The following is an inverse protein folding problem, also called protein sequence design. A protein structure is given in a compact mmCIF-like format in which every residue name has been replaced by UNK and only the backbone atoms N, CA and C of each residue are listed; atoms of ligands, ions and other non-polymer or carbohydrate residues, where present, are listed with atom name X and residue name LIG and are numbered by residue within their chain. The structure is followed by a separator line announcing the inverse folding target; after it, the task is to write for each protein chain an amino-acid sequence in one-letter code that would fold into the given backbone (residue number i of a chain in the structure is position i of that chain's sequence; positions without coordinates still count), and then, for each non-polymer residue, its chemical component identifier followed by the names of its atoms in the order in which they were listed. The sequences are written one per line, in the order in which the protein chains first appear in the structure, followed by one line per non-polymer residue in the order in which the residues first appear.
data_IF_769340082206
#
_entry.id   IF_769340082206
#
_cell.length_a   1.000
_cell.length_b   1.000
_cell.length_c   1.000
_cell.angle_alpha   90.00
_cell.angle_beta   90.00
_cell.angle_gamma   90.00
#
_symmetry.space_group_name_H-M   'P 1'
#
loop_
_entity.id
_entity.type
_entity.pdbx_description
1 polymer ?
#
# COMPACT_ATOMS: atom_id res chain seq x y z
N UNK A 1 -9.11 30.95 -30.92
CA UNK A 1 -9.62 29.32 -30.65
C UNK A 1 -9.80 29.16 -29.69
N UNK A 2 -11.08 28.01 -29.45
CA UNK A 2 -12.01 27.91 -28.81
C UNK A 2 -10.88 26.14 -28.57
N UNK A 3 -10.95 26.33 -26.99
CA UNK A 3 -10.10 25.08 -26.81
C UNK A 3 -11.10 23.98 -26.45
N UNK A 4 -11.15 22.21 -27.35
CA UNK A 4 -11.81 21.12 -27.03
C UNK A 4 -11.77 21.21 -25.49
N UNK A 5 -12.91 21.02 -25.09
CA UNK A 5 -13.31 20.33 -23.06
C UNK A 5 -12.75 19.21 -23.17
N UNK A 6 -12.69 18.07 -24.18
CA UNK A 6 -12.16 17.02 -23.99
C UNK A 6 -10.62 16.96 -24.17
N UNK A 7 -9.82 17.65 -24.20
CA UNK A 7 -8.57 17.62 -24.40
C UNK A 7 -7.79 17.60 -23.06
N UNK A 8 -7.78 16.78 -22.42
CA UNK A 8 -6.46 16.73 -21.42
C UNK A 8 -5.38 15.78 -21.91
N UNK A 9 -4.56 15.58 -21.08
CA UNK A 9 -3.50 14.94 -20.88
C UNK A 9 -3.87 13.36 -21.31
N UNK A 10 -5.08 12.99 -21.01
CA UNK A 10 -5.77 12.25 -21.54
C UNK A 10 -7.03 12.38 -21.67
N UNK A 11 -7.51 11.90 -23.09
CA UNK A 11 -8.56 12.46 -24.04
C UNK A 11 -9.91 11.48 -23.30
N UNK A 12 -10.94 12.56 -22.95
CA UNK A 12 -12.07 12.04 -22.70
C UNK A 12 -13.11 11.38 -23.59
N UNK A 13 -13.82 10.66 -23.45
CA UNK A 13 -15.07 10.08 -24.81
C UNK A 13 -16.27 11.19 -24.46
N UNK A 14 -16.24 11.83 -24.67
CA UNK A 14 -17.52 13.06 -24.45
C UNK A 14 -18.84 12.38 -25.39
N UNK A 15 -18.76 10.94 -25.85
CA UNK A 15 -20.11 10.39 -26.12
C UNK A 15 -20.57 9.34 -24.94
N UNK A 16 -19.82 8.93 -24.15
CA UNK A 16 -19.93 8.33 -22.59
C UNK A 16 -20.81 10.03 -21.94
N UNK A 17 -21.94 9.74 -21.16
CA UNK A 17 -22.57 10.61 -20.77
C UNK A 17 -21.44 10.49 -19.08
N UNK A 18 -20.82 9.84 -18.91
CA UNK A 18 -20.08 9.60 -17.43
C UNK A 18 -18.41 10.36 -17.47
N UNK A 19 -17.86 10.05 -18.72
CA UNK A 19 -16.91 10.72 -19.13
C UNK A 19 -17.49 12.31 -19.03
N UNK A 20 -18.10 12.15 -20.04
CA UNK A 20 -18.70 13.87 -20.10
C UNK A 20 -18.87 14.61 -18.84
N UNK A 21 -19.97 14.08 -18.07
CA UNK A 21 -19.70 15.07 -16.54
C UNK A 21 -18.44 15.27 -15.67
N UNK A 22 -17.56 13.98 -16.07
CA UNK A 22 -16.06 14.17 -15.56
C UNK A 22 -15.44 15.37 -16.33
N UNK A 23 -15.47 15.35 -17.84
CA UNK A 23 -14.64 16.10 -18.56
C UNK A 23 -15.01 17.78 -17.83
N UNK A 24 -16.40 17.88 -17.63
CA UNK A 24 -17.05 18.92 -17.93
C UNK A 24 -16.58 19.64 -16.23
N UNK A 25 -16.68 18.95 -15.09
CA UNK A 25 -15.99 19.09 -14.10
C UNK A 25 -14.82 19.56 -13.70
N UNK A 26 -13.79 18.56 -14.73
CA UNK A 26 -12.25 18.58 -14.32
C UNK A 26 -12.32 20.32 -15.72
N UNK A 27 -12.97 20.57 -16.60
CA UNK A 27 -12.50 21.90 -17.21
C UNK A 27 -13.05 22.89 -16.50
N UNK A 28 -13.76 23.26 -14.86
CA UNK A 28 -14.06 23.85 -14.27
C UNK A 28 -12.90 24.22 -13.20
N UNK A 29 -11.88 23.33 -12.85
CA UNK A 29 -10.62 23.34 -12.63
C UNK A 29 -8.96 22.88 -13.42
N UNK A 30 -9.80 23.37 -14.63
CA UNK A 30 -8.82 23.43 -15.73
C UNK A 30 -7.26 23.66 -15.80
N UNK A 31 -6.86 24.28 -14.75
CA UNK A 31 -5.04 24.15 -14.41
C UNK A 31 -4.36 22.72 -13.40
N UNK A 32 -5.74 22.59 -12.73
CA UNK A 32 -5.62 20.79 -11.97
C UNK A 32 -5.57 20.02 -12.88
N UNK A 33 -6.89 20.17 -13.60
CA UNK A 33 -7.55 18.89 -14.07
C UNK A 33 -6.38 17.83 -14.63
N UNK A 34 -5.44 18.38 -15.47
CA UNK A 34 -4.43 17.31 -16.11
C UNK A 34 -4.24 16.13 -15.13
N UNK A 35 -3.42 17.04 -14.05
CA UNK A 35 -2.85 16.42 -12.54
C UNK A 35 -3.71 15.76 -12.55
N UNK A 36 -5.00 15.66 -11.42
CA UNK A 36 -6.15 14.80 -11.49
C UNK A 36 -6.62 13.50 -12.69
N UNK A 37 -6.76 14.04 -13.73
CA UNK A 37 -7.03 13.00 -14.90
C UNK A 37 -5.98 12.23 -14.37
N UNK A 38 -4.68 12.80 -14.89
CA UNK A 38 -3.65 11.19 -14.46
C UNK A 38 -3.31 10.86 -13.59
N UNK A 39 -3.61 11.51 -12.36
CA UNK A 39 -3.50 10.70 -10.89
C UNK A 39 -4.52 9.51 -11.10
N UNK A 40 -5.64 10.00 -11.22
CA UNK A 40 -6.96 8.73 -11.55
C UNK A 40 -6.76 7.72 -12.18
N UNK A 41 -5.83 7.83 -13.88
CA UNK A 41 -5.37 6.97 -14.88
C UNK A 41 -4.17 6.16 -14.16
N UNK A 42 -3.47 6.51 -13.14
CA UNK A 42 -2.10 6.20 -13.15
C UNK A 42 -2.93 5.05 -11.85
N UNK A 43 -3.84 5.63 -11.09
CA UNK A 43 -4.65 4.63 -10.00
C UNK A 43 -5.83 3.63 -10.70
N UNK A 44 -5.83 3.48 -11.79
CA UNK A 44 -6.56 3.00 -12.19
C UNK A 44 -6.00 1.86 -12.88
N UNK A 45 -5.33 2.07 -13.22
CA UNK A 45 -4.51 1.22 -14.58
C UNK A 45 -3.37 0.03 -13.42
N UNK A 46 -3.18 0.26 -12.24
CA UNK A 46 -2.33 -0.07 -11.14
C UNK A 46 -1.28 -0.63 -11.35
N UNK A 47 -0.43 -0.31 -13.02
CA UNK A 47 1.05 -1.16 -13.59
C UNK A 47 1.79 0.29 -12.63
N UNK A 48 1.62 1.13 -11.99
CA UNK A 48 2.52 1.70 -11.46
C UNK A 48 2.64 0.41 -10.16
N UNK A 49 3.47 -0.51 -10.37
CA UNK A 49 4.42 -0.68 -9.81
C UNK A 49 5.46 0.08 -10.31
N UNK A 50 5.54 1.44 -8.90
CA UNK A 50 6.41 2.66 -9.41
C UNK A 50 8.05 1.43 -9.32
N UNK A 51 8.61 1.07 -10.58
CA UNK A 51 9.58 0.84 -10.61
C UNK A 51 10.78 1.64 -10.42
N UNK A 52 10.81 1.75 -9.08
CA UNK A 52 12.07 2.58 -8.44
C UNK A 52 13.58 2.58 -8.56
N UNK A 53 13.24 2.07 -9.82
CA UNK A 53 14.37 1.48 -10.80
C UNK A 53 15.19 0.42 -10.28
N UNK A 54 14.70 0.19 -9.00
CA UNK A 54 15.23 -0.86 -7.69
C UNK A 54 15.11 -2.43 -7.78
N UNK A 55 15.87 -2.85 -8.09
CA UNK A 55 14.69 -4.57 -8.14
C UNK A 55 15.20 -5.07 -6.92
N UNK A 56 13.87 -5.76 -6.82
CA UNK A 56 13.75 -6.49 -5.36
C UNK A 56 15.17 -7.08 -4.56
N UNK A 57 16.16 -7.50 -5.23
CA UNK A 57 17.35 -7.92 -4.58
C UNK A 57 18.02 -7.03 -4.26
N UNK A 58 17.93 -5.64 -4.95
CA UNK A 58 18.95 -4.25 -4.22
C UNK A 58 18.27 -3.60 -3.11
N UNK A 59 16.48 -3.45 -3.24
CA UNK A 59 15.85 -2.85 -1.92
C UNK A 59 16.02 -3.80 -0.55
N UNK A 60 16.24 -5.38 -0.95
CA UNK A 60 16.19 -6.07 0.26
C UNK A 60 18.09 -5.74 0.66
N UNK A 61 19.27 -5.42 -0.25
CA UNK A 61 19.89 -5.35 0.31
C UNK A 61 20.11 -4.15 1.20
N UNK A 62 19.24 -3.30 0.67
CA UNK A 62 19.37 -1.85 1.70
C UNK A 62 18.76 -1.54 2.48
N UNK A 63 17.60 -2.31 2.61
CA UNK A 63 17.48 -2.85 3.93
C UNK A 63 18.29 -3.32 4.99
N UNK A 64 18.93 -4.46 4.37
CA UNK A 64 19.98 -5.08 5.36
C UNK A 64 20.62 -4.51 5.57
N UNK A 65 21.48 -3.67 4.87
CA UNK A 65 22.52 -2.29 5.27
C UNK A 65 22.15 -1.26 6.07
N UNK A 66 20.76 -0.84 6.08
CA UNK A 66 20.63 0.25 7.35
C UNK A 66 20.13 -0.61 8.37
N UNK A 67 19.95 -1.75 8.34
CA UNK A 67 19.31 -2.56 9.58
C UNK A 67 20.77 -2.90 10.19
N UNK A 68 22.05 -3.11 9.63
CA UNK A 68 23.25 -3.44 10.43
C UNK A 68 23.95 -2.11 10.92
N UNK A 69 23.37 -0.94 10.24
CA UNK A 69 23.97 0.91 10.20
C UNK A 69 23.59 0.71 11.61
N UNK A 70 22.21 0.27 11.75
CA UNK A 70 21.67 0.91 12.82
C UNK A 70 21.70 0.38 13.91
N UNK A 71 22.07 -1.10 13.77
CA UNK A 71 22.64 -2.20 14.70
C UNK A 71 23.75 -1.82 15.45
N UNK A 72 24.54 -1.59 14.78
CA UNK A 72 26.03 -0.73 14.68
C UNK A 72 26.28 0.44 15.79
N UNK A 73 25.29 1.48 15.27
CA UNK A 73 24.94 2.66 16.16
C UNK A 73 24.14 2.67 17.33
N UNK A 74 23.59 1.63 17.15
CA UNK A 74 22.64 1.36 18.56
C UNK A 74 23.24 0.37 19.80
N UNK A 75 23.68 -0.63 18.81
CA UNK A 75 24.53 -1.21 20.18
C UNK A 75 25.67 -0.94 21.11
N UNK A 76 26.12 0.46 20.92
CA UNK A 76 27.31 1.19 21.33
C UNK A 76 25.63 2.10 22.73
N UNK A 77 24.79 1.78 22.76
CA UNK A 77 23.80 2.94 23.43
C UNK A 77 22.89 1.93 24.57
N UNK A 78 22.64 0.80 24.06
CA UNK A 78 21.61 0.23 24.81
C UNK A 78 21.34 -1.15 24.96
N UNK A 79 22.14 -1.88 25.41
CA UNK A 79 21.90 -2.96 26.09
C UNK A 79 22.41 -3.86 27.42
N UNK A 80 21.88 -3.72 28.41
CA UNK A 80 22.08 -4.23 30.03
C UNK A 80 21.64 -5.56 29.29
N UNK A 81 22.71 -6.26 29.57
CA UNK A 81 23.43 -7.66 29.38
C UNK A 81 22.49 -8.85 30.41
N UNK A 82 21.26 -8.82 30.64
CA UNK A 82 20.27 -9.48 31.05
C UNK A 82 18.91 -9.51 30.69
N UNK A 83 18.46 -9.85 29.48
CA UNK A 83 17.49 -10.47 29.47
C UNK A 83 17.70 -11.87 29.16
N UNK A 84 17.67 -12.67 30.08
CA UNK A 84 16.84 -14.18 29.20
C UNK A 84 16.06 -14.55 29.02
N UNK A 85 15.46 -14.98 27.87
CA UNK A 85 14.61 -15.28 26.80
C UNK A 85 13.73 -16.02 28.07
N UNK A 86 12.42 -14.53 28.26
CA UNK A 86 11.52 -15.53 29.07
C UNK A 86 10.65 -16.48 28.14
N UNK A 87 10.67 -17.93 28.87
CA UNK A 87 10.04 -19.16 28.79
C UNK A 87 8.65 -19.10 28.68
N UNK A 88 8.29 -18.03 28.31
CA UNK A 88 6.75 -17.80 28.77
C UNK A 88 5.68 -18.13 27.67
N UNK A 89 6.59 -18.94 26.77
CA UNK A 89 5.57 -19.50 25.50
C UNK A 89 5.46 -20.67 24.89
N UNK A 90 5.11 -21.38 26.30
CA UNK A 90 4.34 -22.74 26.23
C UNK A 90 3.61 -22.95 27.15
N UNK A 91 2.29 -23.04 27.48
CA UNK A 91 1.48 -24.10 26.98
C UNK A 91 0.17 -23.57 26.32
N UNK A 92 0.26 -24.17 25.11
CA UNK A 92 -1.41 -23.71 24.81
C UNK A 92 -2.34 -25.48 25.16
N UNK A 93 -2.70 -25.34 25.77
CA UNK A 93 -3.61 -26.62 26.23
C UNK A 93 -4.39 -27.15 25.37
N UNK A 94 -4.27 -28.59 24.84
CA UNK A 94 -5.37 -29.35 24.18
C UNK A 94 -6.47 -28.75 24.26
N UNK A 95 -6.98 -28.86 25.52
CA UNK A 95 -8.52 -28.94 25.34
C UNK A 95 -8.86 -26.84 25.08
N UNK A 96 -8.22 -26.31 25.51
CA UNK A 96 -8.21 -24.77 24.70
C UNK A 96 -8.13 -24.60 23.17
N UNK A 97 -7.37 -25.47 22.42
CA UNK A 97 -7.27 -25.57 20.83
C UNK A 97 -8.36 -26.12 20.98
N UNK A 98 -9.03 -27.22 21.46
CA UNK A 98 -10.45 -27.87 20.93
C UNK A 98 -11.46 -27.17 21.04
N UNK A 99 -11.26 -26.25 22.54
CA UNK A 99 -12.84 -25.32 22.93
C UNK A 99 -12.97 -24.30 21.87
N UNK A 100 -11.96 -23.53 21.36
CA UNK A 100 -11.77 -22.39 20.36
C UNK A 100 -12.14 -23.03 19.00
N UNK A 101 -11.78 -24.46 18.49
CA UNK A 101 -12.20 -24.92 16.90
C UNK A 101 -13.71 -25.45 17.43
N UNK A 102 -14.32 -25.70 18.13
CA UNK A 102 -15.49 -26.24 18.55
C UNK A 102 -16.69 -24.79 18.20
N UNK A 103 -16.21 -23.66 19.01
CA UNK A 103 -16.60 -22.20 18.92
C UNK A 103 -16.78 -21.63 17.59
N UNK A 104 -15.74 -22.11 16.94
CA UNK A 104 -15.87 -21.86 15.33
C UNK A 104 -16.48 -22.14 14.39
N UNK A 105 -16.48 -23.49 14.46
CA UNK A 105 -17.28 -24.18 13.87
C UNK A 105 -18.88 -23.89 14.02
N UNK A 106 -19.27 -23.31 14.76
CA UNK A 106 -20.52 -23.15 15.00
C UNK A 106 -20.86 -21.56 14.59
N UNK A 107 -19.67 -20.85 14.30
CA UNK A 107 -20.39 -19.54 13.24
C UNK A 107 -20.08 -19.89 11.76
N UNK A 108 -19.74 -21.18 11.74
CA UNK A 108 -19.79 -21.62 9.74
C UNK A 108 -21.24 -21.78 9.65
N UNK A 109 -21.94 -22.23 10.12
CA UNK A 109 -23.03 -22.81 9.92
C UNK A 109 -24.17 -21.69 10.36
N UNK A 110 -24.09 -20.51 8.67
CA UNK A 110 -25.02 -19.74 8.66
C UNK A 110 -24.84 -19.07 7.09
#
# INVERSE_FOLDING_TARGET
MKKDEGRFTLQFNMRDPKEASAAKELNRYRHKAPFVAQAVWHYMNRSCREETGISREELRQIVIDIVKEYLKENTLAVIPENMEPKKELQKLDRETATSLKSSLSAFRRK
#
